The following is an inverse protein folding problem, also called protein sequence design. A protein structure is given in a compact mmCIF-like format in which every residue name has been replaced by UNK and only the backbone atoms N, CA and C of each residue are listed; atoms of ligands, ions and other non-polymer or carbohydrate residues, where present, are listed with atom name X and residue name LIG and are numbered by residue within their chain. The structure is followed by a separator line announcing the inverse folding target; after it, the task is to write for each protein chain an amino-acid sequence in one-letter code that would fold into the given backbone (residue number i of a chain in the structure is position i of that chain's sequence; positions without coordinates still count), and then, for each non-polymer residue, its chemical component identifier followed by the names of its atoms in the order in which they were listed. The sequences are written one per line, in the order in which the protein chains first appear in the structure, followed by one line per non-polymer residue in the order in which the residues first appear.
data_IF_883423704732
#
_entry.id   IF_883423704732
#
_cell.length_a   1.000
_cell.length_b   1.000
_cell.length_c   1.000
_cell.angle_alpha   90.00
_cell.angle_beta   90.00
_cell.angle_gamma   90.00
#
_symmetry.space_group_name_H-M   'P 1'
#
loop_
_entity.id
_entity.type
_entity.pdbx_description
1 polymer ?
#
# COMPACT_ATOMS: atom_id res chain seq x y z
N UNK A 1 39.28 29.02 -3.63
CA UNK A 1 39.20 27.35 -3.84
C UNK A 1 37.61 27.75 -2.87
N UNK A 2 36.57 27.78 -3.20
CA UNK A 2 34.77 27.69 -2.66
C UNK A 2 34.50 26.58 -3.43
N UNK A 3 34.31 25.70 -3.01
CA UNK A 3 33.39 24.66 -3.75
C UNK A 3 31.91 24.95 -2.63
N UNK A 4 31.01 25.13 -2.89
CA UNK A 4 29.92 25.12 -2.42
C UNK A 4 29.30 23.83 -2.98
N UNK A 5 28.76 22.85 -1.83
CA UNK A 5 27.55 21.84 -1.92
C UNK A 5 26.88 22.02 -2.48
N UNK A 6 26.38 22.58 -3.16
CA UNK A 6 24.88 22.08 -3.60
C UNK A 6 23.70 21.13 -3.15
N UNK A 7 23.36 20.97 -2.16
CA UNK A 7 22.56 19.69 -1.94
C UNK A 7 21.33 19.49 -2.70
N UNK A 8 21.44 18.93 -3.77
CA UNK A 8 20.51 18.97 -4.82
C UNK A 8 19.21 17.93 -3.69
N UNK A 9 18.28 18.48 -3.06
CA UNK A 9 17.23 17.77 -2.93
C UNK A 9 16.74 17.08 -4.25
N UNK A 10 16.50 16.28 -3.89
CA UNK A 10 16.25 15.18 -4.91
C UNK A 10 14.75 14.94 -4.31
N UNK A 11 13.98 15.83 -5.14
CA UNK A 11 12.29 16.02 -5.26
C UNK A 11 12.16 14.63 -5.59
N UNK A 12 11.98 13.56 -5.07
CA UNK A 12 11.35 11.65 -4.97
C UNK A 12 10.20 12.31 -5.92
N UNK A 13 9.77 12.48 -6.98
CA UNK A 13 8.59 12.28 -8.02
C UNK A 13 7.83 11.02 -7.30
N UNK A 14 7.21 10.86 -6.36
CA UNK A 14 6.52 9.83 -6.15
C UNK A 14 5.25 9.93 -7.58
N UNK A 15 5.63 9.32 -8.45
CA UNK A 15 4.38 9.19 -9.30
C UNK A 15 3.80 7.59 -8.51
N UNK A 16 2.99 8.52 -7.83
CA UNK A 16 1.38 7.54 -7.70
C UNK A 16 1.10 7.45 -8.55
N UNK A 17 1.14 6.61 -9.65
CA UNK A 17 0.30 5.87 -10.76
C UNK A 17 -1.24 5.52 -9.94
N UNK A 18 -1.89 6.41 -9.52
CA UNK A 18 -3.10 6.38 -9.11
C UNK A 18 -3.95 5.38 -10.28
N UNK A 19 -3.92 4.27 -10.21
CA UNK A 19 -5.22 3.51 -10.81
C UNK A 19 -6.51 4.14 -10.91
N UNK A 20 -6.72 5.47 -11.36
CA UNK A 20 -8.54 5.26 -11.45
C UNK A 20 -8.85 4.34 -11.72
N UNK A 21 -9.40 3.08 -11.29
CA UNK A 21 -10.36 1.97 -11.88
C UNK A 21 -11.14 2.82 -10.49
N UNK A 22 -12.17 4.01 -10.55
CA UNK A 22 -12.97 4.41 -9.97
C UNK A 22 -14.65 3.29 -9.97
N UNK A 23 -14.03 1.95 -9.50
CA UNK A 23 -15.29 0.88 -9.31
C UNK A 23 -15.65 1.98 -7.94
N UNK A 24 -17.22 2.12 -7.78
CA UNK A 24 -17.91 1.98 -7.00
C UNK A 24 -17.47 1.20 -5.53
N UNK A 25 -17.26 1.68 -4.46
CA UNK A 25 -17.14 0.56 -3.27
C UNK A 25 -15.62 -0.27 -3.25
N UNK A 26 -14.55 0.59 -4.18
CA UNK A 26 -13.15 -0.01 -4.58
C UNK A 26 -12.10 0.71 -3.24
N UNK A 27 -11.51 0.36 -2.51
CA UNK A 27 -10.75 0.55 -1.28
C UNK A 27 -9.51 1.05 -1.88
N UNK A 28 -8.80 2.19 -2.79
CA UNK A 28 -7.55 2.03 -2.87
C UNK A 28 -6.05 1.85 -1.91
N UNK A 29 -5.42 1.12 -2.14
CA UNK A 29 -4.87 0.54 -1.39
C UNK A 29 -3.50 2.70 -1.19
N UNK A 30 -3.19 2.53 -0.22
CA UNK A 30 -2.35 3.99 -0.22
C UNK A 30 -0.59 3.30 0.25
N UNK A 31 -0.70 2.08 1.64
CA UNK A 31 0.57 1.72 1.75
C UNK A 31 -0.11 0.36 2.59
N UNK A 32 0.83 -0.40 1.95
CA UNK A 32 2.38 -0.36 1.30
C UNK A 32 2.53 0.01 0.02
N UNK A 33 3.61 1.07 -0.12
CA UNK A 33 3.63 1.56 -1.92
C UNK A 33 3.84 0.57 -2.69
N UNK A 34 4.00 0.57 -4.01
CA UNK A 34 4.93 -0.18 -4.67
C UNK A 34 6.47 -0.19 -4.45
N UNK A 35 7.09 -1.43 -4.71
CA UNK A 35 8.17 -1.65 -4.01
C UNK A 35 8.95 -1.71 -2.53
N UNK A 36 8.10 -0.91 -1.99
CA UNK A 36 8.34 -0.90 -0.43
C UNK A 36 8.52 -1.84 0.46
N UNK A 37 10.09 -1.98 0.87
CA UNK A 37 10.46 -2.82 1.81
C UNK A 37 9.88 -2.47 3.21
N UNK A 38 9.26 -4.07 3.79
CA UNK A 38 8.79 -3.94 5.19
C UNK A 38 9.63 -5.05 5.59
N UNK A 39 10.13 -4.67 6.60
CA UNK A 39 11.31 -5.30 7.65
C UNK A 39 10.24 -6.23 8.17
N UNK A 40 10.81 -7.43 8.09
CA UNK A 40 9.69 -8.79 9.08
C UNK A 40 10.64 -8.36 10.15
N UNK A 41 9.14 -9.23 11.08
CA UNK A 41 9.16 -9.09 12.47
C UNK A 41 8.62 -7.54 13.22
N UNK A 42 8.41 -6.52 12.13
CA UNK A 42 8.47 -5.21 12.50
C UNK A 42 6.83 -4.69 12.16
N UNK A 43 6.31 -4.27 13.50
CA UNK A 43 4.96 -3.85 12.81
C UNK A 43 4.49 -2.84 11.71
N UNK A 44 3.37 -2.92 11.16
CA UNK A 44 3.34 -2.17 9.90
C UNK A 44 1.82 -1.85 9.65
N UNK A 45 1.66 -0.44 9.39
CA UNK A 45 0.26 -0.39 9.45
C UNK A 45 0.00 -0.18 7.79
N UNK A 46 -1.50 -1.13 7.75
CA UNK A 46 -1.79 -1.24 6.03
C UNK A 46 -2.71 0.36 5.98
N UNK A 47 -2.69 1.21 4.96
CA UNK A 47 -3.52 1.72 4.69
C UNK A 47 -4.03 2.17 3.35
N UNK A 48 -5.34 2.27 3.59
CA UNK A 48 -5.83 2.30 2.03
C UNK A 48 -7.20 4.08 2.13
N UNK A 49 -7.50 4.10 0.56
CA UNK A 49 -8.34 5.52 0.44
C UNK A 49 -9.48 5.09 1.01
N UNK A 50 -10.65 5.02 2.10
CA UNK A 50 -12.22 4.51 2.22
C UNK A 50 -13.30 4.96 0.88
N UNK A 51 -14.01 3.65 0.60
CA UNK A 51 -14.72 4.03 -0.65
C UNK A 51 -16.21 4.37 -0.06
N UNK A 52 -17.19 4.85 -1.30
CA UNK A 52 -18.63 5.38 -0.65
C UNK A 52 -19.09 4.51 -1.75
N UNK A 53 -20.35 3.28 -1.39
CA UNK A 53 -20.44 2.84 -0.09
C UNK A 53 -19.47 2.31 0.93
N UNK A 54 -19.58 2.51 1.76
CA UNK A 54 -18.46 1.42 2.74
C UNK A 54 -19.02 0.00 2.94
N UNK A 55 -17.85 -0.72 2.85
CA UNK A 55 -18.42 -2.46 2.79
C UNK A 55 -16.83 -3.07 3.32
N UNK A 56 -17.50 -4.36 4.56
CA UNK A 56 -16.11 -4.79 4.89
C UNK A 56 -15.15 -5.20 3.96
N UNK A 57 -14.49 -5.17 4.19
CA UNK A 57 -12.45 -6.16 3.60
C UNK A 57 -12.11 -6.69 4.41
N UNK A 58 -11.61 -7.76 3.37
CA UNK A 58 -10.47 -8.34 3.75
C UNK A 58 -9.02 -8.49 3.41
N UNK A 59 -8.26 -8.43 4.55
CA UNK A 59 -6.64 -8.21 3.98
C UNK A 59 -5.71 -9.64 3.59
N UNK A 60 -5.67 -9.91 2.77
CA UNK A 60 -4.54 -11.18 2.28
C UNK A 60 -3.33 -10.97 2.15
N UNK A 61 -2.45 -11.53 2.92
CA UNK A 61 -1.06 -11.35 1.76
C UNK A 61 -0.68 -12.08 0.91
N UNK A 62 0.12 -11.54 -0.40
CA UNK A 62 -0.07 -12.64 -1.67
C UNK A 62 1.73 -12.48 -2.13
N UNK A 63 1.79 -13.39 -2.31
CA UNK A 63 4.12 -13.03 -2.25
C UNK A 63 4.10 -14.37 -3.21
N UNK A 64 5.25 -14.03 -4.37
CA UNK A 64 5.49 -15.00 -5.65
C UNK A 64 6.72 -14.08 -6.22
N UNK A 65 7.40 -15.43 -7.37
CA UNK A 65 8.21 -15.05 -7.71
C UNK A 65 8.02 -13.57 -8.87
N UNK A 66 7.08 -13.23 -9.30
CA UNK A 66 6.57 -11.90 -10.05
C UNK A 66 5.23 -11.92 -9.65
N UNK A 67 4.99 -10.38 -10.29
CA UNK A 67 2.79 -10.89 -9.95
C UNK A 67 2.24 -11.67 -10.91
N UNK A 68 3.23 -12.21 -11.47
CA UNK A 68 1.91 -13.10 -12.60
C UNK A 68 1.90 -14.81 -11.66
N UNK A 69 3.16 -14.80 -10.84
CA UNK A 69 3.06 -15.96 -10.10
C UNK A 69 2.90 -15.90 -8.25
N UNK A 70 2.00 -14.86 -7.89
CA UNK A 70 1.71 -14.74 -6.60
C UNK A 70 0.90 -15.69 -5.86
N UNK A 71 1.18 -16.48 -4.77
CA UNK A 71 0.65 -17.18 -4.23
C UNK A 71 0.23 -16.68 -3.24
N UNK A 72 -1.08 -17.12 -2.23
CA UNK A 72 -1.22 -16.94 -0.87
C UNK A 72 -0.16 -17.09 -0.07
N UNK A 73 0.32 -16.32 0.60
CA UNK A 73 1.80 -16.02 1.68
C UNK A 73 1.04 -16.97 2.73
N UNK A 74 0.09 -16.36 3.12
CA UNK A 74 -0.56 -17.14 4.23
C UNK A 74 -2.24 -16.77 4.43
N UNK A 75 -2.82 -17.77 4.89
CA UNK A 75 -4.44 -17.15 5.78
C UNK A 75 -4.72 -15.51 5.59
N UNK A 76 -5.86 -15.39 5.96
CA UNK A 76 -5.88 -13.84 5.88
C UNK A 76 -5.57 -13.65 7.00
N UNK A 77 -4.70 -12.18 6.99
CA UNK A 77 -4.22 -11.36 7.88
C UNK A 77 -5.69 -10.75 8.54
N UNK A 78 -6.45 -10.42 8.06
CA UNK A 78 -7.86 -9.87 8.73
C UNK A 78 -8.60 -10.22 7.76
N UNK A 79 -10.31 -10.42 8.72
CA UNK A 79 -11.24 -10.39 7.41
C UNK A 79 -12.58 -9.62 8.58
N UNK A 80 -13.60 -9.06 7.78
CA UNK A 80 -14.65 -8.46 7.86
C UNK A 80 -14.01 -7.19 8.79
N UNK A 81 -12.97 -6.16 7.68
CA UNK A 81 -12.58 -5.36 8.43
C UNK A 81 -13.41 -4.04 8.12
N UNK A 82 -13.74 -2.87 9.15
CA UNK A 82 -14.50 -1.80 8.84
C UNK A 82 -13.52 -1.17 7.65
N UNK A 83 -13.93 -0.81 6.46
CA UNK A 83 -13.43 -0.22 5.56
C UNK A 83 -13.17 1.59 5.75
N UNK A 84 -13.98 2.10 6.29
CA UNK A 84 -14.37 3.21 7.08
C UNK A 84 -13.15 3.54 7.26
N UNK A 85 -12.43 3.04 8.44
CA UNK A 85 -11.18 2.60 9.02
C UNK A 85 -9.94 3.49 8.45
N UNK A 86 -9.73 3.29 7.34
CA UNK A 86 -8.84 3.60 6.43
C UNK A 86 -7.55 3.21 6.48
N UNK A 87 -7.25 1.94 7.82
CA UNK A 87 -5.98 1.67 8.41
C UNK A 87 -6.14 0.44 8.74
N UNK A 88 -5.01 -0.54 8.99
CA UNK A 88 -5.24 -1.69 9.87
C UNK A 88 -3.50 -2.12 10.51
N UNK A 89 -3.53 -2.55 11.43
CA UNK A 89 -2.16 -2.68 12.08
C UNK A 89 -2.16 -4.28 13.08
#
# INVERSE_FOLDING_TARGET
MQYSFAKACLLALATTTSVLAQIPGFNVLTAPASNEAVEAGSKYTIKWTPSDPAAPISLVLMQGKDAQHLDLASDFIAKSVDSAAGQFE
#
